data_IF_937629677231
#
_entry.id   IF_937629677231
#
_cell.length_a   1.000
_cell.length_b   1.000
_cell.length_c   1.000
_cell.angle_alpha   90.00
_cell.angle_beta   90.00
_cell.angle_gamma   90.00
#
_symmetry.space_group_name_H-M   'P 1'
#
loop_
_entity.id
_entity.type
_entity.pdbx_description
1 polymer ?
#
# COMPACT_ATOMS: atom_id res chain seq x y z
N UNK A 1 -9.22 25.55 8.16
CA UNK A 1 -9.92 24.55 7.68
C UNK A 1 -8.79 23.61 7.04
N UNK A 2 -8.52 22.21 7.35
CA UNK A 2 -7.56 21.52 6.32
C UNK A 2 -8.56 21.31 5.09
N UNK A 3 -7.75 21.47 4.00
CA UNK A 3 -8.50 21.31 2.67
C UNK A 3 -8.19 19.84 2.76
N UNK A 4 -9.56 19.38 2.63
CA UNK A 4 -10.21 18.39 2.28
C UNK A 4 -9.18 17.32 1.28
N UNK A 5 -7.91 16.58 1.30
CA UNK A 5 -7.76 15.71 -0.04
C UNK A 5 -8.79 14.94 -0.76
N UNK A 6 -8.46 15.29 -2.43
CA UNK A 6 -9.40 14.45 -3.12
C UNK A 6 -9.36 13.42 -2.97
N UNK A 7 -8.33 12.94 -3.08
CA UNK A 7 -7.67 10.87 -2.74
C UNK A 7 -8.11 11.18 -1.01
N UNK A 8 -9.21 10.06 -1.23
CA UNK A 8 -9.74 9.69 0.12
C UNK A 8 -9.64 7.80 0.19
N UNK A 9 -9.30 6.98 -1.14
CA UNK A 9 -9.32 5.88 -1.42
C UNK A 9 -7.99 5.48 -1.45
N UNK A 10 -7.88 4.21 -0.91
CA UNK A 10 -6.54 3.74 -1.47
C UNK A 10 -6.54 1.86 -1.49
N UNK A 11 -6.05 1.36 -2.60
CA UNK A 11 -5.89 -0.09 -2.61
C UNK A 11 -4.30 -0.73 -2.33
N UNK A 12 -5.02 -2.07 -1.71
CA UNK A 12 -3.55 -2.68 -1.18
C UNK A 12 -4.24 -4.34 -2.38
N UNK A 13 -3.65 -4.29 -3.27
CA UNK A 13 -3.27 -6.09 -4.43
C UNK A 13 -2.45 -6.64 -3.18
N UNK A 14 -3.39 -7.33 -2.57
CA UNK A 14 -2.72 -8.58 -1.65
C UNK A 14 -3.32 -10.02 -1.94
N UNK A 15 -3.42 -10.15 -3.16
CA UNK A 15 -4.19 -11.83 -3.86
C UNK A 15 -2.87 -12.64 -3.95
N UNK A 16 -1.40 -11.81 -4.17
CA UNK A 16 -0.50 -13.13 -4.88
C UNK A 16 0.11 -13.86 -4.01
N UNK A 17 0.55 -14.99 -4.38
CA UNK A 17 1.33 -15.79 -3.76
C UNK A 17 2.68 -15.92 -2.99
N UNK A 18 3.37 -14.72 -3.38
CA UNK A 18 4.64 -14.29 -2.37
C UNK A 18 5.65 -15.56 -2.47
N UNK A 19 5.35 -15.95 -3.69
CA UNK A 19 6.47 -17.05 -4.25
C UNK A 19 8.14 -16.86 -4.14
N UNK A 20 8.09 -15.34 -3.90
CA UNK A 20 9.78 -14.95 -3.68
C UNK A 20 10.18 -15.19 -2.62
N UNK A 21 9.19 -15.41 -1.43
CA UNK A 21 9.32 -15.21 0.32
C UNK A 21 9.26 -16.85 0.75
N UNK A 22 9.50 -17.76 0.06
CA UNK A 22 9.20 -19.09 0.23
C UNK A 22 10.63 -19.57 0.70
N UNK A 23 10.69 -19.74 2.34
CA UNK A 23 9.25 -21.27 2.74
C UNK A 23 8.64 -20.36 3.55
N UNK A 24 8.62 -18.96 3.70
CA UNK A 24 7.91 -18.07 4.94
C UNK A 24 6.31 -18.07 4.14
N UNK A 25 5.90 -17.69 3.48
CA UNK A 25 4.86 -17.54 2.80
C UNK A 25 4.39 -18.95 2.14
N UNK A 26 4.44 -19.74 3.05
CA UNK A 26 4.00 -21.13 2.78
C UNK A 26 2.42 -20.91 3.83
N UNK A 27 2.69 -20.60 4.50
CA UNK A 27 1.70 -20.24 5.37
C UNK A 27 0.75 -19.59 6.04
N UNK A 28 1.90 -18.30 5.89
CA UNK A 28 1.31 -16.62 5.81
C UNK A 28 1.27 -16.22 4.82
N UNK A 29 0.51 -14.86 4.45
CA UNK A 29 0.64 -14.02 3.52
C UNK A 29 1.97 -13.38 3.25
N UNK A 30 2.40 -13.03 2.35
CA UNK A 30 3.52 -12.23 2.57
C UNK A 30 3.38 -10.41 2.72
N UNK A 31 2.67 -9.73 3.09
CA UNK A 31 1.87 -9.34 3.62
C UNK A 31 1.92 -8.88 5.42
N UNK A 32 1.88 -10.15 5.26
CA UNK A 32 2.03 -10.17 6.96
C UNK A 32 3.17 -10.65 7.98
N UNK A 33 4.38 -10.79 7.21
CA UNK A 33 5.69 -10.82 7.39
C UNK A 33 6.17 -9.57 8.27
N UNK A 34 6.49 -9.97 9.77
CA UNK A 34 6.99 -8.90 10.19
C UNK A 34 8.23 -7.98 10.15
N UNK A 35 8.13 -6.84 10.12
CA UNK A 35 9.01 -5.81 9.55
C UNK A 35 9.45 -5.29 11.34
N UNK A 36 10.49 -5.60 11.81
CA UNK A 36 10.54 -5.27 13.41
C UNK A 36 9.65 -5.36 14.67
N UNK A 37 8.35 -4.92 14.52
CA UNK A 37 7.61 -5.39 15.16
C UNK A 37 5.58 -5.09 14.89
N UNK A 38 5.72 -4.77 13.56
CA UNK A 38 4.52 -4.60 12.78
C UNK A 38 4.51 -5.63 11.40
N UNK A 39 2.99 -5.97 10.81
CA UNK A 39 3.37 -6.54 9.80
C UNK A 39 3.58 -5.47 8.38
N UNK A 40 4.09 -6.13 7.36
CA UNK A 40 4.30 -5.24 5.89
C UNK A 40 3.22 -4.17 5.57
N UNK A 41 2.01 -5.01 6.02
CA UNK A 41 0.87 -4.46 5.21
C UNK A 41 0.63 -3.09 5.95
N UNK A 42 0.68 -3.31 7.60
CA UNK A 42 0.42 -2.16 8.62
C UNK A 42 1.31 -0.71 8.34
N UNK A 43 2.48 -0.66 8.12
CA UNK A 43 3.56 0.41 7.19
C UNK A 43 2.61 0.90 6.41
N UNK A 44 2.26 0.09 5.25
CA UNK A 44 1.87 1.12 4.35
C UNK A 44 -0.04 1.84 4.28
N UNK A 45 -0.38 1.23 5.36
CA UNK A 45 -1.86 1.40 5.64
C UNK A 45 -1.68 3.14 6.66
N UNK A 46 -0.60 2.78 7.60
CA UNK A 46 -0.27 4.35 7.90
C UNK A 46 0.05 5.51 7.54
N UNK A 47 1.27 4.90 6.42
CA UNK A 47 1.42 5.47 5.68
C UNK A 47 0.08 6.30 4.49
N UNK A 48 -0.57 5.50 4.65
CA UNK A 48 -2.15 5.85 3.47
C UNK A 48 -2.52 7.17 4.60
N UNK A 49 -3.03 6.51 5.93
CA UNK A 49 -3.66 7.37 6.80
C UNK A 49 -2.78 8.55 7.32
N UNK A 50 -1.49 8.63 7.25
CA UNK A 50 -0.81 10.15 7.05
C UNK A 50 -0.89 10.94 5.72
N UNK A 51 -1.15 11.00 4.62
CA UNK A 51 -1.35 11.06 3.46
C UNK A 51 -2.70 11.46 3.28
N UNK A 52 -3.70 11.37 4.64
CA UNK A 52 -5.09 11.79 4.52
C UNK A 52 -6.04 10.78 4.37
N UNK A 53 -5.91 9.52 3.33
CA UNK A 53 -6.56 8.63 3.23
C UNK A 53 -7.42 7.38 3.95
N UNK A 54 -8.45 7.42 4.56
CA UNK A 54 -9.43 6.26 5.12
C UNK A 54 -10.14 5.61 4.90
N UNK A 55 -10.27 5.25 3.60
CA UNK A 55 -10.87 4.55 3.32
C UNK A 55 -10.31 3.45 2.29
N UNK A 56 -10.27 1.96 3.21
CA UNK A 56 -8.88 1.24 2.71
C UNK A 56 -9.55 -0.08 1.65
N UNK A 57 -9.23 0.04 0.80
CA UNK A 57 -9.18 -1.29 0.03
C UNK A 57 -8.63 -2.71 0.05
N UNK A 58 -8.67 -3.54 0.49
CA UNK A 58 -7.69 -4.82 0.26
C UNK A 58 -8.46 -5.74 -0.74
N UNK A 59 -7.08 -5.82 -1.47
CA UNK A 59 -7.71 -6.79 -2.77
C UNK A 59 -6.93 -8.10 -2.40
N UNK A 60 -7.92 -9.05 -1.75
CA UNK A 60 -7.32 -10.53 -1.33
C UNK A 60 -7.19 -11.83 -2.08
N UNK A 61 -6.86 -12.62 -1.80
CA UNK A 61 -6.72 -14.36 -2.56
C UNK A 61 -7.22 -15.31 -1.27
N UNK A 62 -7.03 -16.10 -1.86
CA UNK A 62 -7.54 -17.72 -0.86
C UNK A 62 -6.69 -17.84 0.03
N UNK A 63 -6.69 -17.69 1.47
CA UNK A 63 -5.78 -18.23 2.41
C UNK A 63 -5.05 -16.75 2.67
N UNK A 64 -5.74 -15.69 2.62
CA UNK A 64 -4.87 -14.08 3.15
C UNK A 64 -6.05 -13.58 4.26
N UNK A 65 -6.91 -14.54 4.67
CA UNK A 65 -7.76 -14.39 6.02
C UNK A 65 -7.02 -13.59 6.82
N UNK A 66 -5.57 -13.81 7.57
CA UNK A 66 -4.52 -13.03 8.36
C UNK A 66 -4.43 -11.51 8.13
N UNK A 67 -5.00 -10.93 7.02
CA UNK A 67 -4.42 -9.41 6.85
C UNK A 67 -6.33 -8.91 7.33
N UNK A 68 -7.46 -9.70 6.98
CA UNK A 68 -8.57 -9.13 7.52
C UNK A 68 -8.67 -9.45 9.28
N UNK A 69 -7.98 -10.11 9.90
CA UNK A 69 -7.78 -10.54 11.12
C UNK A 69 -6.95 -9.32 11.58
N UNK A 70 -6.12 -8.90 11.16
CA UNK A 70 -4.95 -8.15 11.89
C UNK A 70 -6.00 -6.58 11.79
N UNK A 71 -6.77 -6.09 11.02
CA UNK A 71 -7.58 -4.94 11.29
C UNK A 71 -8.80 -5.07 11.72
N UNK A 72 -9.17 -6.50 12.46
CA UNK A 72 -10.19 -6.81 13.61
C UNK A 72 -9.67 -6.59 14.56
N UNK A 73 -11.19 -6.73 15.93
CA UNK A 73 -11.03 -6.95 16.90
C UNK A 73 -10.57 -8.54 17.06
N UNK A 74 -10.08 -8.54 18.56
CA UNK A 74 -9.88 -9.86 18.78
C UNK A 74 -9.72 -9.48 19.91
N UNK A 75 -11.33 -9.97 20.20
CA UNK A 75 -11.74 -9.39 21.64
C UNK A 75 -11.28 -10.81 22.64
N UNK A 76 -11.01 -12.18 22.98
CA UNK A 76 -10.23 -12.72 23.40
C UNK A 76 -8.90 -12.07 24.01
N UNK A 77 -7.80 -11.60 22.81
CA UNK A 77 -6.16 -11.41 23.06
C UNK A 77 -6.62 -10.32 23.72
N UNK A 78 -7.53 -8.94 23.21
CA UNK A 78 -7.51 -8.07 24.29
C UNK A 78 -8.40 -8.02 25.56
N UNK A 79 -9.67 -9.08 25.79
CA UNK A 79 -9.57 -9.12 27.16
C UNK A 79 -7.96 -9.81 28.11
N UNK A 80 -7.80 -10.77 27.34
CA UNK A 80 -6.56 -11.40 28.29
C UNK A 80 -5.10 -10.20 28.50
N UNK A 81 -4.82 -9.39 27.50
CA UNK A 81 -4.22 -8.49 27.87
C UNK A 81 -4.68 -7.09 28.71
N UNK A 82 -5.84 -6.53 28.79
CA UNK A 82 -6.32 -5.59 29.51
C UNK A 82 -6.03 -5.26 30.51
N UNK A 83 -5.22 -3.58 31.26
CA UNK A 83 -4.86 -3.77 32.28
C UNK A 83 -3.32 -3.79 32.66
N UNK A 84 -2.46 -4.81 31.88
CA UNK A 84 -1.10 -5.20 31.51
C UNK A 84 -0.27 -4.18 30.95
N UNK A 85 0.97 -4.10 30.80
CA UNK A 85 1.62 -3.26 30.48
C UNK A 85 2.24 -3.78 28.68
N UNK A 86 1.18 -4.82 28.55
CA UNK A 86 1.48 -5.46 26.54
C UNK A 86 0.14 -4.58 26.08
N UNK A 87 -0.79 -4.08 27.05
CA UNK A 87 -2.11 -3.90 26.04
C UNK A 87 -1.56 -2.03 25.13
N UNK A 88 -0.10 -1.67 25.26
CA UNK A 88 0.04 -0.44 24.73
C UNK A 88 0.43 -1.08 23.22
N UNK A 89 0.67 -2.58 23.16
CA UNK A 89 1.50 -2.74 21.88
C UNK A 89 0.30 -3.12 20.90
N UNK A 90 -0.96 -3.15 21.06
CA UNK A 90 -1.93 -2.35 20.31
C UNK A 90 -2.47 -1.46 20.00
N UNK A 91 -1.96 -0.29 20.60
CA UNK A 91 -2.47 0.97 20.42
C UNK A 91 -1.87 1.34 19.06
N UNK A 92 -1.27 1.26 18.11
CA UNK A 92 -1.26 2.16 16.85
C UNK A 92 -2.31 0.92 16.00
N UNK A 93 -2.41 -0.35 16.12
CA UNK A 93 -3.34 -0.71 15.46
C UNK A 93 -4.65 -0.55 15.48
N UNK A 94 -5.29 -0.41 16.88
CA UNK A 94 -6.33 0.37 17.55
C UNK A 94 -6.43 1.57 16.84
N UNK A 95 -5.84 2.65 17.07
CA UNK A 95 -5.67 4.14 16.12
C UNK A 95 -6.03 3.86 14.45
N UNK A 96 -5.51 2.78 13.79
CA UNK A 96 -5.51 2.61 12.51
C UNK A 96 -7.50 1.95 12.31
N UNK A 97 -7.58 1.34 13.10
CA UNK A 97 -9.05 0.33 13.49
C UNK A 97 -10.10 2.17 13.37
N UNK A 98 -9.57 2.66 14.64
CA UNK A 98 -10.68 3.60 15.06
C UNK A 98 -10.93 5.05 13.45
N UNK A 99 -9.94 5.37 12.87
CA UNK A 99 -9.95 6.01 11.86
C UNK A 99 -10.06 5.75 10.63
N UNK A 100 -9.85 4.68 10.02
CA UNK A 100 -9.80 3.71 9.02
C UNK A 100 -11.29 2.93 8.97
N UNK A 101 -11.83 3.13 7.65
CA UNK A 101 -12.81 2.07 6.88
C UNK A 101 -12.11 0.73 6.15
N UNK A 102 -12.29 -0.11 6.66
CA UNK A 102 -12.01 -1.47 6.18
C UNK A 102 -12.74 -1.70 4.90
N UNK A 103 -12.58 -2.62 3.50
CA UNK A 103 -12.83 -2.99 2.54
C UNK A 103 -11.84 -4.32 2.25
N UNK A 104 -13.06 -5.55 2.10
CA UNK A 104 -11.62 -6.48 1.81
C UNK A 104 -13.13 -6.96 0.38
N UNK A 105 -12.02 -6.62 -0.76
CA UNK A 105 -12.67 -7.68 -1.81
C UNK A 105 -11.62 -9.06 -2.35
N UNK A 106 -12.00 -9.73 -3.39
CA UNK A 106 -12.20 -11.31 -3.15
C UNK A 106 -11.44 -11.08 -4.50
N UNK A 107 -9.88 -10.80 -5.03
CA UNK A 107 -9.64 -11.36 -6.63
C UNK A 107 -9.55 -13.18 -6.61
N UNK A 108 -10.81 -13.57 -7.66
CA UNK A 108 -11.34 -14.35 -7.78
C UNK A 108 -9.88 -15.63 -8.64
N UNK A 109 -9.13 -14.78 -9.85
CA UNK A 109 -8.26 -15.56 -10.44
C UNK A 109 -6.89 -14.85 -10.79
N UNK A 110 -6.13 -15.19 -10.84
CA UNK A 110 -4.49 -14.31 -10.34
C UNK A 110 -4.15 -13.44 -12.16
N UNK A 111 -4.77 -12.84 -12.48
CA UNK A 111 -4.34 -12.43 -13.96
C UNK A 111 -4.10 -11.23 -13.58
N UNK A 112 -3.01 -11.12 -12.90
CA UNK A 112 -1.83 -10.09 -12.11
C UNK A 112 -2.58 -8.45 -12.36
N UNK A 113 -2.06 -7.54 -11.63
CA UNK A 113 -2.08 -6.19 -10.98
C UNK A 113 -3.27 -5.40 -11.17
N UNK A 114 -3.53 -4.96 -12.91
CA UNK A 114 -4.08 -4.60 -13.18
C UNK A 114 -5.78 -5.19 -13.03
N UNK A 115 -5.77 -6.11 -12.66
CA UNK A 115 -6.86 -6.78 -13.06
C UNK A 115 -7.20 -7.20 -11.23
N UNK A 116 -6.12 -6.48 -10.67
CA UNK A 116 -6.13 -7.14 -9.01
C UNK A 116 -7.14 -5.37 -8.79
N UNK A 117 -6.56 -4.36 -9.19
CA UNK A 117 -7.06 -3.18 -9.35
C UNK A 117 -8.30 -2.83 -9.68
N UNK A 118 -8.66 -3.66 -10.93
CA UNK A 118 -9.62 -3.26 -11.32
C UNK A 118 -10.82 -4.10 -10.49
N UNK A 119 -10.66 -5.43 -10.04
CA UNK A 119 -11.36 -5.99 -8.64
C UNK A 119 -11.94 -5.17 -7.81
N UNK A 120 -11.40 -3.72 -7.37
CA UNK A 120 -11.42 -2.98 -6.60
C UNK A 120 -12.92 -1.39 -7.14
N UNK A 121 -12.94 -1.60 -8.88
CA UNK A 121 -14.34 -1.08 -8.92
C UNK A 121 -14.95 -0.39 -7.91
N UNK A 122 -16.44 -1.62 -7.42
CA UNK A 122 -17.13 -1.48 -7.18
C UNK A 122 -16.82 -0.41 -5.76
N UNK A 123 -15.20 -0.40 -5.26
CA UNK A 123 -15.04 0.50 -3.99
C UNK A 123 -14.94 2.06 -4.22
N UNK A 124 -14.24 1.77 -5.49
CA UNK A 124 -13.44 3.38 -5.78
C UNK A 124 -14.67 3.99 -6.60
N UNK A 125 -15.73 3.53 -7.23
CA UNK A 125 -16.18 4.37 -8.24
C UNK A 125 -15.44 5.18 -9.35
N UNK A 126 -15.78 5.98 -9.58
CA UNK A 126 -15.70 7.42 -10.73
C UNK A 126 -14.56 8.11 -9.86
N UNK A 127 -14.21 7.73 -8.70
CA UNK A 127 -13.38 8.95 -7.99
C UNK A 127 -11.96 8.57 -8.06
N UNK A 128 -10.97 9.63 -8.12
CA UNK A 128 -9.11 9.33 -7.64
C UNK A 128 -8.95 8.34 -6.55
N UNK A 129 -8.05 7.66 -6.61
CA UNK A 129 -7.70 6.16 -5.68
C UNK A 129 -6.00 6.72 -5.79
N UNK A 130 -5.49 6.34 -4.70
CA UNK A 130 -3.80 5.33 -4.29
C UNK A 130 -4.00 4.02 -4.59
N UNK A 131 -2.76 3.28 -4.94
CA UNK A 131 -2.73 2.16 -4.46
C UNK A 131 -1.19 2.02 -4.14
N UNK A 132 -1.41 1.40 -3.68
CA UNK A 132 0.16 1.09 -2.18
C UNK A 132 0.48 -0.75 -2.97
N UNK A 133 1.63 -1.16 -3.11
CA UNK A 133 2.27 -2.85 -3.28
C UNK A 133 2.62 -2.88 -1.72
N UNK A 134 2.11 -3.68 -0.90
CA UNK A 134 2.42 -3.97 0.53
C UNK A 134 4.26 -4.55 0.45
N UNK A 135 4.49 -4.88 -0.56
CA UNK A 135 5.71 -5.36 -0.21
C UNK A 135 5.94 -4.29 -0.78
N UNK A 136 6.20 -3.07 -1.07
CA UNK A 136 7.06 -1.93 -1.63
C UNK A 136 7.11 -0.90 -0.51
N UNK A 137 7.87 -1.07 0.15
CA UNK A 137 8.44 -0.45 1.39
C UNK A 137 8.97 1.27 1.30
N UNK A 138 8.56 2.16 1.40
CA UNK A 138 8.97 3.36 1.21
C UNK A 138 9.34 3.98 3.08
N UNK A 139 10.75 3.95 2.68
CA UNK A 139 11.37 5.17 4.01
C UNK A 139 11.06 6.14 4.05
N UNK A 140 11.05 7.13 4.96
CA UNK A 140 11.24 8.71 5.04
C UNK A 140 12.38 8.71 4.59
N UNK A 141 12.94 9.95 3.80
CA UNK A 141 14.46 10.10 3.57
C UNK A 141 14.95 10.58 4.37
N UNK A 142 14.22 11.43 5.58
CA UNK A 142 15.07 11.91 6.60
C UNK A 142 14.09 12.43 8.03
N UNK A 143 14.71 12.79 8.94
CA UNK A 143 13.39 13.24 9.92
C UNK A 143 12.67 14.24 9.54
N UNK A 144 11.06 14.20 9.63
CA UNK A 144 10.52 15.14 9.36
C UNK A 144 9.92 14.91 8.07
N UNK A 145 10.79 14.42 6.85
CA UNK A 145 10.50 14.71 5.44
C UNK A 145 9.01 14.00 5.15
N UNK A 146 8.47 14.04 4.51
CA UNK A 146 7.19 13.73 3.90
C UNK A 146 7.19 12.25 3.50
N UNK A 147 6.22 11.15 3.60
CA UNK A 147 6.58 9.90 2.92
C UNK A 147 5.98 9.98 1.72
N UNK A 148 6.51 8.80 0.79
CA UNK A 148 6.21 8.61 -0.76
C UNK A 148 4.91 8.99 -1.05
N UNK A 149 3.86 8.47 -0.48
CA UNK A 149 2.03 8.90 -1.05
C UNK A 149 1.90 9.85 -0.53
N UNK A 150 2.36 10.82 0.70
CA UNK A 150 1.90 12.29 1.05
C UNK A 150 2.28 12.92 -0.36
N UNK A 151 3.46 12.67 -1.12
CA UNK A 151 4.26 13.28 -1.97
C UNK A 151 3.57 13.16 -3.45
N UNK A 152 3.22 12.40 -4.11
CA UNK A 152 2.01 11.54 -4.54
C UNK A 152 0.97 12.33 -4.88
N UNK A 153 0.17 12.33 -3.58
CA UNK A 153 -0.72 12.75 -3.68
C UNK A 153 -1.03 14.42 -3.61
N UNK A 154 0.37 15.20 -2.92
CA UNK A 154 0.34 16.88 -3.41
C UNK A 154 0.36 16.87 -4.90
N UNK A 155 1.85 15.98 -5.41
CA UNK A 155 1.82 15.88 -6.96
C UNK A 155 0.15 16.01 -7.74
N UNK A 156 -0.78 14.83 -7.47
CA UNK A 156 -2.03 14.93 -8.02
C UNK A 156 -2.65 16.09 -8.05
N UNK A 157 -2.96 16.36 -6.79
CA UNK A 157 -3.46 17.49 -5.99
C UNK A 157 -2.76 18.99 -7.24
N UNK A 158 -1.42 18.95 -7.74
CA UNK A 158 -0.96 20.04 -8.58
C UNK A 158 -1.59 19.64 -9.93
N UNK A 159 -1.61 18.71 -10.48
CA UNK A 159 -1.06 18.21 -12.20
C UNK A 159 -2.21 17.63 -12.81
N UNK A 160 -3.35 17.12 -11.31
CA UNK A 160 -4.86 16.51 -11.67
C UNK A 160 -4.44 15.50 -12.83
N UNK A 161 -3.50 14.61 -13.18
CA UNK A 161 -2.96 13.58 -13.47
C UNK A 161 -2.61 12.36 -12.78
N UNK A 162 -2.32 10.94 -13.40
CA UNK A 162 -2.24 9.38 -12.58
C UNK A 162 -0.34 9.95 -12.59
N UNK A 163 -0.40 9.88 -11.26
CA UNK A 163 1.02 9.62 -10.42
C UNK A 163 1.90 8.36 -10.16
N UNK A 164 2.72 8.59 -10.15
CA UNK A 164 3.62 6.92 -10.25
C UNK A 164 5.02 6.98 -9.39
N UNK A 165 5.03 6.63 -8.31
CA UNK A 165 6.58 6.78 -7.57
C UNK A 165 7.82 6.44 -8.45
N UNK A 166 8.69 6.50 -8.74
CA UNK A 166 10.17 5.93 -9.58
C UNK A 166 11.14 6.28 -8.89
N UNK A 167 12.61 5.05 -8.80
CA UNK A 167 13.51 5.37 -8.06
C UNK A 167 14.84 5.03 -9.46
N UNK A 168 15.92 5.46 -9.34
CA UNK A 168 17.32 5.26 -10.22
C UNK A 168 17.26 3.77 -9.93
N UNK A 169 17.63 2.70 -10.94
CA UNK A 169 18.05 1.41 -10.60
C UNK A 169 19.57 1.61 -11.61
N UNK A 170 20.46 0.62 -10.73
CA UNK A 170 21.53 0.28 -11.96
C UNK A 170 20.80 -0.05 -12.97
N UNK A 171 21.68 0.10 -14.39
CA UNK A 171 21.11 -0.11 -15.84
C UNK A 171 21.12 -1.76 -16.28
N UNK A 172 21.90 -2.53 -15.50
CA UNK A 172 22.08 -4.20 -16.02
C UNK A 172 20.69 -4.73 -14.71
N UNK A 173 19.77 -4.25 -14.49
CA UNK A 173 18.75 -4.20 -13.35
C UNK A 173 17.71 -4.05 -14.20
N UNK A 174 17.34 -2.90 -14.90
CA UNK A 174 15.92 -2.59 -15.31
C UNK A 174 15.38 -3.84 -15.90
N UNK A 175 15.77 -4.97 -16.61
CA UNK A 175 15.62 -6.06 -17.02
C UNK A 175 14.10 -6.89 -16.33
N UNK A 176 14.03 -6.38 -14.51
CA UNK A 176 13.51 -7.12 -13.65
C UNK A 176 12.44 -5.89 -13.28
N UNK A 177 12.78 -4.60 -13.96
CA UNK A 177 11.15 -3.65 -13.57
C UNK A 177 10.35 -3.05 -15.40
N UNK A 178 9.69 -2.29 -14.49
CA UNK A 178 8.73 -1.22 -15.47
C UNK A 178 10.01 -0.16 -15.76
N UNK A 179 10.29 -0.02 -17.04
CA UNK A 179 11.65 1.26 -17.03
C UNK A 179 10.14 2.68 -17.21
N UNK A 180 10.44 3.46 -17.12
CA UNK A 180 10.02 4.81 -17.83
C UNK A 180 11.28 5.46 -18.86
N UNK A 181 10.43 6.64 -19.67
CA UNK A 181 10.98 7.43 -20.32
C UNK A 181 10.14 8.47 -20.05
N UNK A 182 10.95 9.55 -20.11
CA UNK A 182 9.95 10.91 -19.82
C UNK A 182 11.40 12.16 -20.08
N UNK A 183 10.49 13.36 -19.65
CA UNK A 183 11.04 14.64 -19.68
C UNK A 183 10.90 15.32 -17.93
N UNK A 184 12.09 15.53 -17.88
CA UNK A 184 12.27 16.47 -16.54
C UNK A 184 11.60 17.58 -16.39
N UNK A 185 10.10 17.94 -15.84
CA UNK A 185 9.46 18.83 -15.52
C UNK A 185 10.07 20.00 -14.28
N UNK A 186 10.25 19.30 -13.77
CA UNK A 186 10.43 19.79 -12.35
C UNK A 186 11.83 19.07 -11.61
N UNK A 187 13.09 19.17 -10.71
CA UNK A 187 13.28 18.47 -9.88
C UNK A 187 12.89 17.36 -9.40
N UNK A 188 13.02 16.06 -10.02
CA UNK A 188 12.50 14.92 -9.75
C UNK A 188 11.22 14.84 -10.04
N UNK A 189 10.77 15.25 -10.85
CA UNK A 189 9.38 15.59 -11.29
C UNK A 189 9.62 15.12 -13.10
N UNK A 190 9.31 14.09 -13.73
CA UNK A 190 9.09 13.27 -15.15
C UNK A 190 7.62 13.31 -15.45
N UNK A 191 7.61 13.70 -16.51
CA UNK A 191 6.28 14.00 -17.25
C UNK A 191 6.27 12.31 -18.30
N UNK A 192 5.86 11.14 -17.94
CA UNK A 192 6.41 10.25 -18.80
C UNK A 192 5.50 10.28 -20.04
N UNK A 193 6.50 9.76 -20.95
CA UNK A 193 6.31 9.56 -22.70
C UNK A 193 5.83 8.40 -22.98
N UNK A 194 6.82 7.42 -22.07
CA UNK A 194 6.67 5.88 -22.62
C UNK A 194 6.78 4.83 -21.61
N UNK A 195 6.24 3.58 -20.89
CA UNK A 195 6.68 2.68 -20.14
C UNK A 195 6.46 0.98 -21.04
N UNK A 196 7.77 0.70 -19.96
CA UNK A 196 8.06 -0.81 -20.78
C UNK A 196 8.05 -1.40 -19.65
N UNK A 197 7.67 -2.91 -20.17
CA UNK A 197 7.46 -3.50 -18.47
C UNK A 197 8.59 -4.63 -19.04
N UNK A 198 9.93 -4.84 -18.24
CA UNK A 198 10.67 -5.88 -18.32
C UNK A 198 11.56 -5.59 -19.67
N UNK A 199 11.94 -4.18 -20.01
CA UNK A 199 12.89 -4.45 -21.45
C UNK A 199 13.70 -5.28 -21.83
N UNK A 200 13.70 -6.07 -22.77
CA UNK A 200 14.83 -6.44 -23.24
C UNK A 200 16.37 -5.78 -22.89
N UNK A 201 17.54 -6.33 -22.59
CA UNK A 201 19.09 -5.60 -22.58
C UNK A 201 19.26 -5.44 -24.02
#
# INVERSE_FOLDING_TARGET
MAVKSLIRKCLFPAAGYGTRFLPATKAMPKEMLPIVSKPLIQYGVEEAMEAGISQIGFITGRGKRAIADHFDTSFELEHQIKGTSKEKFLDDIRYLMDNCEFVFMRQREMLGLGHAILTGEPMIGNEPFAVILADDLCAKPTEGGERALSQLVALYERYQCSIVAIEEVPADETHSYGVISGDEIAPGIYQIKDMVEKPKP
#
